data_IF_156693084395
#
_entry.id   IF_156693084395
#
_cell.length_a   1.000
_cell.length_b   1.000
_cell.length_c   1.000
_cell.angle_alpha   90.00
_cell.angle_beta   90.00
_cell.angle_gamma   90.00
#
_symmetry.space_group_name_H-M   'P 1'
#
loop_
_entity.id
_entity.type
_entity.pdbx_description
1 polymer ?
#
# COMPACT_ATOMS: atom_id res chain seq x y z
N UNK A 1 -9.61 -11.44 9.21
CA UNK A 1 -10.78 -11.12 7.80
C UNK A 1 -10.30 -11.51 6.36
N UNK A 2 -11.22 -12.20 5.59
CA UNK A 2 -10.74 -12.26 4.20
C UNK A 2 -10.76 -10.85 3.59
N UNK A 3 -10.19 -10.79 2.59
CA UNK A 3 -9.51 -9.59 2.31
C UNK A 3 -9.93 -9.45 0.67
N UNK A 4 -10.73 -8.60 0.26
CA UNK A 4 -10.91 -8.34 -1.80
C UNK A 4 -9.61 -8.44 -1.89
N UNK A 5 -9.81 -9.29 -3.01
CA UNK A 5 -8.50 -9.15 -4.04
C UNK A 5 -8.85 -9.73 -5.70
N UNK A 6 -7.56 -9.64 -6.24
CA UNK A 6 -7.56 -9.42 -7.55
C UNK A 6 -6.33 -10.52 -7.92
N UNK A 7 -6.62 -11.78 -8.14
CA UNK A 7 -5.70 -12.71 -8.70
C UNK A 7 -5.46 -12.13 -10.32
N UNK A 8 -3.86 -12.09 -10.60
CA UNK A 8 -3.67 -12.02 -12.06
C UNK A 8 -2.76 -13.12 -12.34
N UNK A 9 -3.17 -14.62 -12.92
CA UNK A 9 -2.71 -15.37 -12.82
C UNK A 9 -1.00 -15.05 -13.96
N UNK A 10 -0.41 -16.00 -13.36
CA UNK A 10 1.03 -16.10 -14.80
C UNK A 10 0.70 -16.07 -15.92
N UNK A 11 1.14 -15.15 -17.04
CA UNK A 11 0.71 -15.21 -19.01
C UNK A 11 2.29 -16.89 -19.00
N UNK A 12 3.18 -16.85 -17.99
CA UNK A 12 3.64 -17.92 -18.60
C UNK A 12 3.52 -19.59 -18.19
N UNK A 13 3.40 -20.54 -18.44
CA UNK A 13 3.32 -21.66 -18.15
C UNK A 13 4.19 -22.21 -16.96
N UNK A 14 4.00 -21.92 -15.93
CA UNK A 14 5.13 -22.39 -15.08
C UNK A 14 4.36 -23.94 -14.28
N UNK A 15 5.20 -24.61 -13.92
CA UNK A 15 4.63 -25.64 -13.41
C UNK A 15 4.01 -25.60 -12.41
N UNK A 16 2.92 -26.30 -11.96
CA UNK A 16 2.03 -25.79 -10.12
C UNK A 16 3.06 -25.34 -9.61
N UNK A 17 4.57 -26.67 -9.22
CA UNK A 17 5.23 -26.46 -7.54
C UNK A 17 6.09 -24.99 -7.99
N UNK A 18 5.78 -24.13 -9.37
CA UNK A 18 6.78 -23.67 -9.26
C UNK A 18 6.29 -21.72 -9.30
N UNK A 19 5.18 -21.97 -9.42
CA UNK A 19 4.41 -20.74 -9.36
C UNK A 19 4.96 -19.56 -7.72
N UNK A 20 5.47 -18.64 -8.68
CA UNK A 20 6.21 -17.44 -7.41
C UNK A 20 4.91 -16.12 -7.22
N UNK A 21 4.42 -16.31 -6.29
CA UNK A 21 3.29 -15.12 -5.95
C UNK A 21 4.18 -13.93 -5.73
N UNK A 22 2.91 -13.18 -5.96
CA UNK A 22 3.33 -11.77 -5.28
C UNK A 22 2.30 -11.29 -4.53
N UNK A 23 2.54 -10.68 -3.49
CA UNK A 23 1.17 -9.75 -3.10
C UNK A 23 1.53 -8.12 -2.98
N UNK A 24 0.56 -7.22 -3.76
CA UNK A 24 0.73 -5.85 -4.10
C UNK A 24 -0.43 -5.37 -2.93
N UNK A 25 0.47 -4.50 -2.28
CA UNK A 25 0.05 -3.92 -1.38
C UNK A 25 -0.48 -2.14 -1.43
N UNK A 26 -1.87 -1.61 -1.65
CA UNK A 26 -1.84 -0.10 -1.38
C UNK A 26 -1.64 0.83 -0.35
N UNK A 27 -1.39 1.43 -0.12
CA UNK A 27 -1.11 2.99 0.58
C UNK A 27 -2.78 3.31 1.52
N UNK A 28 -2.57 4.32 2.20
CA UNK A 28 -3.99 4.86 2.96
C UNK A 28 -4.48 5.99 2.20
N UNK A 29 -5.91 5.71 1.71
CA UNK A 29 -7.22 6.24 0.90
C UNK A 29 -7.20 5.70 -0.17
N UNK A 30 -6.11 4.30 -0.93
CA UNK A 30 -6.40 3.58 -1.67
C UNK A 30 -7.50 2.75 -2.02
N UNK A 31 -6.79 1.87 -3.43
CA UNK A 31 -7.11 0.57 -3.74
C UNK A 31 -6.20 -0.16 -4.27
N UNK A 32 -6.66 -1.89 -4.32
CA UNK A 32 -5.69 -2.48 -5.16
C UNK A 32 -5.37 -2.14 -6.75
N UNK A 33 -6.53 -1.18 -7.26
CA UNK A 33 -6.28 -0.30 -8.18
C UNK A 33 -4.85 0.11 -8.95
N UNK A 34 -4.43 0.89 -7.72
CA UNK A 34 -3.05 1.98 -7.70
C UNK A 34 -1.89 1.05 -8.02
N UNK A 35 -1.79 0.15 -7.73
CA UNK A 35 -0.33 -0.74 -8.11
C UNK A 35 -0.92 -2.01 -9.39
N UNK A 36 -2.43 -1.55 -9.56
CA UNK A 36 -2.56 -2.62 -11.11
C UNK A 36 -1.45 -2.78 -12.31
N UNK A 37 -0.96 -0.94 -13.16
CA UNK A 37 -0.12 -0.71 -14.08
C UNK A 37 1.12 -2.24 -13.88
N UNK A 38 1.38 -1.83 -12.05
CA UNK A 38 2.98 -2.90 -11.58
C UNK A 38 2.58 -4.18 -11.67
N UNK A 39 1.22 -4.58 -10.96
CA UNK A 39 0.89 -6.11 -11.02
C UNK A 39 0.31 -6.72 -12.80
N UNK A 40 -0.20 -5.98 -14.21
CA UNK A 40 0.09 -6.23 -15.34
C UNK A 40 1.64 -6.09 -16.02
N UNK A 41 2.54 -6.03 -15.40
CA UNK A 41 4.22 -6.17 -16.18
C UNK A 41 4.48 -7.28 -15.37
N UNK A 42 4.24 -7.69 -13.95
CA UNK A 42 4.37 -8.50 -13.10
C UNK A 42 4.07 -9.95 -13.53
N UNK A 43 2.62 -9.82 -14.39
CA UNK A 43 1.50 -10.92 -14.45
C UNK A 43 2.70 -12.04 -15.22
N UNK A 44 3.76 -11.42 -16.29
CA UNK A 44 4.27 -12.38 -17.51
C UNK A 44 5.16 -13.26 -16.40
N UNK A 45 5.37 -13.01 -15.42
CA UNK A 45 6.48 -13.89 -14.69
C UNK A 45 6.06 -14.77 -13.34
N UNK A 46 4.79 -13.72 -12.95
CA UNK A 46 4.16 -14.32 -11.58
C UNK A 46 2.87 -14.56 -11.02
N UNK A 47 2.29 -15.13 -10.39
CA UNK A 47 1.13 -14.94 -9.98
C UNK A 47 0.72 -13.99 -9.26
N UNK A 48 0.16 -12.86 -9.14
CA UNK A 48 -0.08 -11.33 -9.08
C UNK A 48 -1.04 -11.27 -8.27
N UNK A 49 -1.23 -10.85 -6.87
CA UNK A 49 -2.30 -10.55 -5.60
C UNK A 49 -2.35 -9.14 -5.57
N UNK A 50 -3.27 -8.43 -5.46
CA UNK A 50 -3.78 -7.28 -5.94
C UNK A 50 -5.17 -7.04 -4.53
N UNK A 51 -4.86 -6.69 -3.52
CA UNK A 51 -5.12 -6.59 -2.39
C UNK A 51 -5.90 -5.41 -1.99
N UNK A 52 -7.22 -5.26 -1.50
CA UNK A 52 -7.80 -4.17 -1.28
C UNK A 52 -7.73 -4.51 0.42
N UNK A 53 -7.20 -3.21 1.08
CA UNK A 53 -6.71 -3.34 2.64
C UNK A 53 -8.25 -3.08 3.43
N UNK A 54 -8.18 -4.02 4.82
CA UNK A 54 -9.69 -3.73 5.71
C UNK A 54 -10.02 -1.92 5.58
N UNK A 55 -11.14 -1.69 5.49
CA UNK A 55 -11.35 -0.66 5.38
C UNK A 55 -11.24 0.09 4.21
N UNK A 56 -10.58 -0.22 3.13
CA UNK A 56 -10.58 0.37 1.84
C UNK A 56 -11.46 -0.67 0.77
N UNK A 57 -11.42 -0.58 -0.51
CA UNK A 57 -12.25 -0.83 -1.98
C UNK A 57 -13.47 -1.73 -1.33
N UNK A 58 -13.22 -3.25 -1.96
CA UNK A 58 -14.53 -3.63 -1.30
C UNK A 58 -13.92 -4.87 -0.37
N UNK A 59 -13.28 -4.59 0.50
CA UNK A 59 -12.43 -5.37 1.80
C UNK A 59 -13.97 -4.97 2.78
N UNK A 60 -13.77 -6.09 3.81
CA UNK A 60 -14.86 -5.76 5.17
C UNK A 60 -14.08 -4.89 5.51
N UNK A 61 -15.28 -4.00 6.39
CA UNK A 61 -14.95 -2.90 7.55
C UNK A 61 -14.50 -3.55 8.61
N UNK A 62 -13.69 -2.79 9.32
CA UNK A 62 -12.93 -3.22 10.82
C UNK A 62 -13.24 -2.17 11.99
N UNK A 63 -13.14 -2.08 12.73
CA UNK A 63 -13.50 -0.28 13.30
C UNK A 63 -11.61 -0.67 14.08
N UNK A 64 -11.15 -1.60 13.79
CA UNK A 64 -9.27 -1.81 14.67
C UNK A 64 -8.67 -1.54 13.34
N UNK A 65 -7.53 -0.90 13.10
CA UNK A 65 -6.55 -1.60 12.30
C UNK A 65 -4.86 -1.04 12.59
N UNK A 66 -4.48 -1.75 13.40
CA UNK A 66 -2.89 -2.37 13.84
C UNK A 66 -2.09 -3.28 12.38
N UNK A 67 -1.17 -2.58 12.88
CA UNK A 67 -0.06 -3.28 11.83
C UNK A 67 -0.41 -5.11 11.76
N UNK A 68 -0.03 -5.39 13.11
CA UNK A 68 -0.20 -6.63 13.28
C UNK A 68 -0.93 -7.23 12.72
N UNK A 69 -2.90 -6.60 13.10
CA UNK A 69 -4.09 -7.39 12.82
C UNK A 69 -4.28 -7.48 10.66
N UNK A 70 -3.66 -5.98 10.26
CA UNK A 70 -3.24 -5.87 8.85
C UNK A 70 -2.41 -6.76 8.18
N UNK A 71 -1.52 -7.45 8.60
CA UNK A 71 -0.59 -8.26 8.61
C UNK A 71 -1.01 -9.33 8.58
N UNK A 72 -1.86 -10.18 10.17
CA UNK A 72 -2.36 -11.16 9.98
C UNK A 72 -3.72 -11.41 8.44
N UNK A 73 -4.29 -10.16 8.59
CA UNK A 73 -5.17 -10.58 7.06
C UNK A 73 -4.88 -11.39 5.40
N UNK A 74 -3.55 -10.51 5.70
CA UNK A 74 -2.12 -10.88 4.76
C UNK A 74 -2.21 -12.69 4.73
N UNK A 75 -2.46 -13.12 5.97
CA UNK A 75 -1.35 -14.45 6.04
C UNK A 75 -3.16 -15.04 5.51
N UNK A 76 -3.98 -15.13 6.15
CA UNK A 76 -5.14 -15.47 5.87
C UNK A 76 -5.89 -15.54 5.06
N UNK A 77 -5.63 -14.94 3.98
CA UNK A 77 -5.73 -14.58 2.63
C UNK A 77 -4.55 -15.73 1.97
N UNK A 78 -3.37 -15.44 2.40
CA UNK A 78 -2.63 -16.47 1.65
C UNK A 78 -3.07 -18.04 1.68
N UNK A 79 -2.78 -18.30 2.92
CA UNK A 79 -4.00 -19.38 3.38
C UNK A 79 -5.14 -20.07 3.18
N UNK A 80 -6.30 -19.22 2.45
CA UNK A 80 -7.41 -19.13 1.96
C UNK A 80 -6.92 -19.76 0.54
N UNK A 81 -6.24 -19.07 -0.19
CA UNK A 81 -5.27 -19.41 -1.72
C UNK A 81 -4.26 -20.35 -1.50
N UNK A 82 -4.18 -21.41 -0.45
CA UNK A 82 -3.06 -22.40 -0.21
C UNK A 82 -1.64 -21.62 -0.84
N UNK A 83 -1.22 -20.71 -0.57
CA UNK A 83 0.25 -20.04 -0.89
C UNK A 83 0.80 -20.17 0.70
N UNK A 84 2.15 -20.69 0.38
CA UNK A 84 2.85 -20.97 1.34
C UNK A 84 4.04 -20.04 1.79
N UNK A 85 4.27 -19.66 0.41
CA UNK A 85 5.56 -18.42 0.54
C UNK A 85 5.16 -17.75 -0.55
N UNK A 86 4.95 -16.58 -0.50
CA UNK A 86 5.16 -15.25 -1.32
C UNK A 86 6.31 -14.21 -0.99
N UNK A 87 6.42 -13.68 -2.62
CA UNK A 87 7.09 -12.17 -2.08
C UNK A 87 5.81 -11.08 -2.35
N UNK A 88 6.50 -9.81 -1.52
CA UNK A 88 5.40 -9.02 -1.20
C UNK A 88 5.89 -7.66 -1.42
N UNK A 89 4.86 -6.53 -2.31
CA UNK A 89 5.21 -5.36 -1.95
C UNK A 89 3.48 -4.19 -1.53
N UNK A 90 4.82 -3.04 -0.87
CA UNK A 90 3.49 -2.86 -0.15
C UNK A 90 4.15 -1.20 -0.27
N UNK A 91 3.53 -0.17 -0.61
CA UNK A 91 3.22 1.71 -0.74
C UNK A 91 2.67 2.47 0.61
N UNK A 92 3.68 2.96 1.41
CA UNK A 92 2.97 3.84 2.25
C UNK A 92 2.25 3.11 3.24
N UNK A 93 1.30 2.97 3.88
CA UNK A 93 0.65 2.07 4.65
C UNK A 93 0.78 0.77 4.30
N UNK A 94 0.79 0.10 3.07
CA UNK A 94 0.98 -0.65 2.88
C UNK A 94 2.45 -1.38 2.78
N UNK A 95 2.93 -0.78 2.54
CA UNK A 95 4.63 -1.01 2.99
C UNK A 95 4.79 -1.16 4.74
N UNK A 96 4.35 -0.58 5.47
CA UNK A 96 4.48 -0.78 6.87
C UNK A 96 3.65 -2.56 7.37
N UNK A 97 2.38 -2.50 6.28
CA UNK A 97 1.65 -3.98 6.03
C UNK A 97 2.71 -5.04 6.06
N UNK A 98 3.60 -4.54 5.04
CA UNK A 98 4.39 -5.67 4.39
C UNK A 98 5.42 -5.94 5.68
N UNK A 99 6.22 -4.73 5.88
CA UNK A 99 7.31 -5.06 6.63
C UNK A 99 6.91 -5.68 8.07
N UNK A 100 5.69 -5.55 8.78
CA UNK A 100 5.03 -6.20 9.50
C UNK A 100 4.74 -7.76 9.20
N UNK A 101 4.61 -7.95 7.93
CA UNK A 101 4.34 -9.66 7.75
C UNK A 101 5.70 -10.30 7.50
N UNK A 102 6.55 -9.53 6.73
CA UNK A 102 8.45 -9.84 7.17
C UNK A 102 8.82 -10.41 8.66
N UNK A 103 7.95 -9.43 9.35
CA UNK A 103 9.11 -9.55 10.88
C UNK A 103 8.11 -10.58 11.60
N UNK A 104 7.01 -10.69 11.64
CA UNK A 104 5.94 -11.55 12.25
C UNK A 104 5.82 -13.05 11.60
N UNK A 105 6.26 -13.27 9.93
CA UNK A 105 6.59 -14.89 9.76
C UNK A 105 7.76 -14.64 8.69
N UNK A 106 8.71 -14.49 8.87
CA UNK A 106 10.15 -14.49 8.03
C UNK A 106 9.75 -15.45 6.96
N UNK A 107 9.58 -16.65 7.21
CA UNK A 107 10.12 -18.08 6.78
C UNK A 107 9.20 -18.07 5.17
N UNK A 108 7.77 -17.16 6.24
CA UNK A 108 6.38 -17.08 4.83
C UNK A 108 6.52 -15.86 3.38
N UNK A 109 7.79 -14.75 3.91
CA UNK A 109 8.25 -13.96 3.04
C UNK A 109 9.98 -14.20 2.21
N UNK A 110 9.44 -14.34 1.05
CA UNK A 110 11.02 -14.82 -0.50
C UNK A 110 12.00 -13.26 -0.21
N UNK A 111 10.73 -12.53 -0.40
CA UNK A 111 11.73 -11.02 -1.03
C UNK A 111 10.47 -9.84 -0.71
N UNK A 112 10.89 -8.53 0.12
CA UNK A 112 10.24 -7.66 0.32
C UNK A 112 10.67 -6.48 -0.49
N UNK A 113 9.76 -5.29 -0.94
CA UNK A 113 9.60 -4.27 -1.18
C UNK A 113 8.72 -3.36 -0.50
N UNK A 114 9.47 -2.10 0.20
CA UNK A 114 8.93 -1.31 0.81
C UNK A 114 9.33 0.21 0.11
N UNK A 115 7.99 0.79 -0.34
CA UNK A 115 7.93 2.27 -1.17
C UNK A 115 7.48 3.01 -0.19
N UNK A 116 8.14 3.71 -0.25
CA UNK A 116 8.30 5.14 -0.11
C UNK A 116 7.42 5.48 1.63
N UNK A 117 8.07 4.01 2.37
CA UNK A 117 7.80 4.83 4.22
C UNK A 117 8.86 4.10 4.94
N UNK A 118 9.31 4.22 6.06
CA UNK A 118 9.69 3.70 6.88
C UNK A 118 9.49 3.10 7.99
N UNK A 119 9.93 2.53 9.02
CA UNK A 119 9.78 1.38 10.22
C UNK A 119 9.33 2.34 11.62
N UNK A 120 9.11 3.95 10.94
CA UNK A 120 8.81 4.71 12.11
C UNK A 120 7.15 5.55 12.47
N UNK A 121 7.19 6.35 13.87
CA UNK A 121 6.29 6.85 13.77
C UNK A 121 5.89 8.49 13.06
N UNK A 122 5.22 8.17 12.21
CA UNK A 122 4.83 9.87 11.88
C UNK A 122 4.53 10.64 11.96
N UNK A 123 5.06 12.59 12.00
CA UNK A 123 3.61 13.18 12.60
C UNK A 123 2.44 13.66 11.67
N UNK A 124 1.33 13.97 11.63
CA UNK A 124 0.44 14.10 10.95
C UNK A 124 0.88 14.80 9.86
N UNK A 125 0.04 14.54 8.63
CA UNK A 125 0.19 15.00 7.49
C UNK A 125 -1.14 15.04 6.37
N UNK A 126 -2.49 14.22 7.84
CA UNK A 126 -4.32 14.26 6.69
C UNK A 126 -4.66 15.32 7.77
N UNK A 127 -4.49 15.70 8.37
CA UNK A 127 -6.15 16.51 9.13
C UNK A 127 -6.86 17.13 8.34
N UNK A 128 -6.04 17.79 7.62
CA UNK A 128 -6.78 18.75 6.02
C UNK A 128 -7.23 17.91 5.08
N UNK A 129 -7.00 16.90 4.86
CA UNK A 129 -7.33 15.92 4.13
C UNK A 129 -8.62 15.14 4.57
N UNK A 130 -8.67 14.97 5.93
CA UNK A 130 -9.94 14.05 6.71
C UNK A 130 -11.36 15.11 6.44
N UNK A 131 -10.41 16.48 7.02
CA UNK A 131 -11.11 17.77 7.04
C UNK A 131 -12.45 17.70 5.43
N UNK A 132 -11.16 17.56 4.67
CA UNK A 132 -11.76 17.84 3.18
C UNK A 132 -12.65 16.71 2.59
N UNK A 133 -12.25 15.63 2.79
CA UNK A 133 -12.91 14.19 3.09
C UNK A 133 -14.32 14.29 3.42
N UNK A 134 -14.52 14.61 4.64
CA UNK A 134 -15.54 14.96 5.48
C UNK A 134 -16.56 15.73 4.93
N UNK A 135 -15.80 16.98 4.26
CA UNK A 135 -16.96 17.90 3.62
C UNK A 135 -17.20 17.59 2.48
N UNK A 136 -16.69 16.92 1.19
CA UNK A 136 -17.06 16.08 0.18
C UNK A 136 -18.39 15.43 0.74
N UNK A 137 -18.01 14.37 1.52
CA UNK A 137 -18.87 13.58 2.28
C UNK A 137 -20.51 14.44 2.65
N UNK A 138 -20.22 15.96 3.44
CA UNK A 138 -21.24 15.91 3.64
C UNK A 138 -22.28 16.96 2.44
N UNK A 139 -21.40 17.54 1.45
CA UNK A 139 -21.72 17.73 0.56
C UNK A 139 -23.06 17.47 -0.55
N UNK A 140 -22.34 15.71 -0.57
CA UNK A 140 -23.40 14.65 -1.54
C UNK A 140 -23.20 15.16 -2.76
N UNK A 141 -22.14 15.71 -3.38
CA UNK A 141 -21.93 16.28 -4.56
C UNK A 141 -21.85 14.97 -5.47
N UNK A 142 -22.54 14.96 -6.96
CA UNK A 142 -22.32 14.04 -7.95
C UNK A 142 -21.56 13.70 -8.88
N UNK A 143 -20.46 14.37 -8.56
CA UNK A 143 -19.54 14.13 -9.32
C UNK A 143 -17.82 14.72 -9.13
N UNK A 144 -17.24 13.51 -9.12
CA UNK A 144 -15.72 13.71 -8.86
C UNK A 144 -15.41 15.48 -9.46
N UNK A 145 -15.70 16.57 -9.87
CA UNK A 145 -15.48 17.69 -10.87
C UNK A 145 -16.30 18.15 -9.61
N UNK A 146 -17.15 18.01 -9.33
CA UNK A 146 -17.82 19.00 -8.01
C UNK A 146 -16.78 18.68 -6.70
N UNK A 147 -16.90 17.29 -6.64
CA UNK A 147 -15.84 16.62 -5.14
C UNK A 147 -14.62 17.63 -5.11
N UNK A 148 -13.84 17.94 -6.62
CA UNK A 148 -13.02 18.18 -6.54
C UNK A 148 -12.77 19.69 -6.47
N UNK A 149 -13.42 20.39 -6.54
CA UNK A 149 -14.18 21.46 -6.28
C UNK A 149 -13.98 21.99 -4.64
N UNK A 150 -14.72 21.30 -3.93
CA UNK A 150 -14.82 21.31 -2.33
C UNK A 150 -13.74 20.90 -1.74
N UNK A 151 -12.77 19.67 -2.58
CA UNK A 151 -11.87 19.37 -1.28
C UNK A 151 -10.62 20.54 -1.89
N UNK A 152 -10.37 21.31 -2.94
CA UNK A 152 -9.53 22.11 -3.26
C UNK A 152 -9.43 23.35 -2.06
N UNK A 153 -10.36 23.55 -0.99
CA UNK A 153 -10.57 24.29 -0.39
C UNK A 153 -9.55 23.66 1.37
N UNK A 154 -8.87 22.15 1.22
CA UNK A 154 -8.45 22.04 1.56
C UNK A 154 -7.21 20.90 1.59
N UNK A 155 -7.11 20.72 0.44
CA UNK A 155 -5.83 20.10 -0.06
C UNK A 155 -5.44 20.83 -1.73
N UNK A 156 -4.57 21.35 -1.16
CA UNK A 156 -3.72 22.46 -2.29
C UNK A 156 -3.33 21.96 -4.01
N UNK A 157 -2.68 20.38 -3.48
CA UNK A 157 -2.22 19.85 -4.41
C UNK A 157 -3.51 19.00 -5.14
N UNK A 158 -3.48 19.52 -6.39
CA UNK A 158 -4.39 18.64 -7.30
C UNK A 158 -4.08 17.14 -7.91
N UNK A 159 -3.28 16.70 -7.53
CA UNK A 159 -2.40 15.23 -7.90
C UNK A 159 -2.80 14.62 -6.80
N UNK A 160 -2.98 15.24 -5.29
CA UNK A 160 -3.71 14.58 -4.13
C UNK A 160 -5.00 14.55 -4.26
N UNK A 161 -5.54 15.45 -4.77
CA UNK A 161 -7.27 15.29 -5.05
C UNK A 161 -7.83 14.25 -5.79
N UNK A 162 -6.80 14.16 -7.32
CA UNK A 162 -7.12 13.32 -7.74
C UNK A 162 -7.26 12.18 -7.24
N UNK A 163 -5.94 11.62 -7.23
CA UNK A 163 -5.68 10.41 -5.97
C UNK A 163 -6.73 9.43 -5.10
N UNK A 164 -7.41 10.69 -4.46
CA UNK A 164 -8.15 10.92 -3.38
C UNK A 164 -9.28 10.64 -3.65
N UNK A 165 -9.67 11.17 -4.63
CA UNK A 165 -11.08 10.94 -6.02
C UNK A 165 -10.99 9.93 -6.56
N UNK A 166 -10.57 8.74 -6.49
CA UNK A 166 -10.40 7.90 -7.47
C UNK A 166 -11.26 6.65 -6.73
N UNK A 167 -11.03 6.62 -5.40
CA UNK A 167 -11.65 5.85 -4.69
C UNK A 167 -13.43 7.12 -4.26
N UNK A 168 -13.81 7.71 -4.84
CA UNK A 168 -15.00 8.85 -4.84
C UNK A 168 -15.93 8.17 -6.46
N UNK A 169 -16.78 6.80 -6.23
CA UNK A 169 -17.46 6.03 -7.07
C UNK A 169 -18.80 6.35 -7.09
N UNK A 170 -19.67 6.19 -8.22
CA UNK A 170 -20.46 6.20 -8.61
C UNK A 170 -21.48 5.10 -7.80
N UNK A 171 -22.39 4.80 -7.00
CA UNK A 171 -23.28 3.71 -6.47
C UNK A 171 -24.63 4.03 -6.93
N UNK A 172 -25.50 2.93 -6.99
CA UNK A 172 -26.73 3.38 -6.86
C UNK A 172 -27.35 4.31 -6.19
N UNK A 173 -27.31 4.92 -4.94
CA UNK A 173 -27.22 6.07 -3.83
C UNK A 173 -26.58 7.23 -4.28
N UNK A 174 -25.75 7.16 -5.32
CA UNK A 174 -24.77 8.20 -5.73
C UNK A 174 -23.41 8.45 -5.23
N UNK A 175 -22.84 9.38 -5.82
CA UNK A 175 -21.10 9.38 -5.43
C UNK A 175 -20.76 8.86 -4.04
N UNK A 176 -20.30 8.19 -3.68
CA UNK A 176 -19.57 7.72 -2.45
C UNK A 176 -18.16 7.78 -2.08
N UNK A 177 -17.30 7.63 -1.15
CA UNK A 177 -16.12 6.92 -1.03
C UNK A 177 -16.19 5.34 -0.97
N UNK A 178 -15.48 4.46 -1.52
CA UNK A 178 -15.01 3.12 -1.75
C UNK A 178 -14.26 2.72 -0.15
N UNK A 179 -13.82 3.70 0.54
CA UNK A 179 -13.51 3.46 2.06
C UNK A 179 -14.08 4.37 3.03
N UNK A 180 -13.73 3.22 4.12
CA UNK A 180 -14.63 3.43 5.31
C UNK A 180 -14.09 5.39 6.02
N UNK A 181 -14.63 6.38 5.77
CA UNK A 181 -13.75 7.56 5.99
C UNK A 181 -13.91 7.47 7.52
N UNK A 182 -14.61 7.05 8.55
CA UNK A 182 -15.15 7.01 9.51
C UNK A 182 -14.09 6.10 10.47
N UNK A 183 -13.76 5.06 9.99
CA UNK A 183 -13.08 4.13 10.39
C UNK A 183 -11.27 4.18 10.09
N UNK A 184 -10.93 4.91 9.06
CA UNK A 184 -9.35 5.67 8.92
C UNK A 184 -9.41 6.78 9.42
N UNK A 185 -10.53 7.41 9.96
CA UNK A 185 -9.96 8.64 10.93
C UNK A 185 -9.60 8.01 12.26
N UNK A 186 -10.73 7.02 12.50
CA UNK A 186 -10.65 6.84 14.08
C UNK A 186 -9.50 5.61 14.23
N UNK A 187 -8.77 5.44 13.58
CA UNK A 187 -7.51 4.78 13.34
C UNK A 187 -6.16 5.25 13.15
N UNK A 188 -6.86 6.66 12.34
CA UNK A 188 -5.50 7.09 12.08
C UNK A 188 -4.33 7.55 12.94
N UNK A 189 -4.17 7.64 14.10
CA UNK A 189 -3.21 7.27 15.19
C UNK A 189 -2.56 6.05 14.62
N UNK A 190 -3.17 5.30 14.72
CA UNK A 190 -2.20 3.50 14.68
C UNK A 190 -2.00 4.08 12.70
N UNK A 191 -2.58 4.36 11.64
CA UNK A 191 -1.59 4.03 10.85
C UNK A 191 -0.47 4.99 10.76
N UNK A 192 -0.62 6.22 11.20
CA UNK A 192 0.75 6.85 10.95
C UNK A 192 1.70 6.66 12.00
N UNK A 193 1.89 5.77 13.42
CA UNK A 193 2.41 5.15 14.23
C UNK A 193 3.25 4.05 13.60
N UNK A 194 3.98 3.33 14.49
CA UNK A 194 4.77 2.44 14.10
C UNK A 194 5.16 1.60 15.16
N UNK A 195 4.49 0.10 15.41
CA UNK A 195 4.85 -0.35 17.01
C UNK A 195 6.06 -0.98 17.47
N UNK A 196 6.23 -1.34 18.29
CA UNK A 196 7.71 -1.67 18.50
C UNK A 196 7.88 -2.74 17.93
N UNK A 197 9.00 -3.27 17.59
CA UNK A 197 9.36 -4.81 17.15
C UNK A 197 10.72 -5.45 17.65
N UNK A 198 10.61 -6.39 17.93
CA UNK A 198 11.73 -7.59 18.98
C UNK A 198 12.11 -8.28 17.60
N UNK A 199 11.82 -8.24 16.47
CA UNK A 199 12.68 -9.43 15.32
C UNK A 199 12.96 -8.51 14.35
N UNK A 200 13.92 -9.21 13.57
CA UNK A 200 14.48 -8.70 12.60
C UNK A 200 14.36 -9.86 11.33
N UNK A 201 13.90 -9.19 10.08
CA UNK A 201 13.78 -9.62 8.52
C UNK A 201 14.71 -9.65 8.05
N UNK A 202 16.34 -10.62 8.03
CA UNK A 202 17.14 -10.98 7.28
C UNK A 202 17.33 -11.45 5.45
N UNK A 203 15.91 -11.73 5.16
CA UNK A 203 15.67 -11.76 3.59
C UNK A 203 15.99 -10.25 2.78
N UNK A 204 16.14 -10.94 1.38
CA UNK A 204 16.44 -9.50 0.68
C UNK A 204 14.97 -8.66 0.82
N UNK A 205 15.44 -7.48 1.09
CA UNK A 205 14.87 -6.21 1.30
C UNK A 205 14.98 -5.32 0.13
N UNK A 206 14.14 -4.40 -0.46
CA UNK A 206 13.99 -3.43 -1.07
C UNK A 206 13.66 -2.52 -0.62
N UNK A 207 13.88 -1.13 -0.45
CA UNK A 207 13.40 0.05 0.17
C UNK A 207 13.61 0.86 -1.26
N UNK A 208 12.23 1.40 -1.86
CA UNK A 208 12.38 2.58 -3.07
C UNK A 208 11.92 3.67 -2.17
N UNK A 209 12.82 4.95 -2.19
CA UNK A 209 12.26 6.04 -1.89
C UNK A 209 11.94 7.13 -3.34
N UNK A 210 11.02 8.21 -3.03
CA UNK A 210 10.95 9.28 -3.75
C UNK A 210 11.93 10.59 -3.50
N UNK A 211 12.77 11.03 -4.29
CA UNK A 211 13.65 12.24 -3.76
C UNK A 211 13.25 12.88 -3.13
N UNK A 212 12.09 13.46 -3.67
CA UNK A 212 10.96 14.78 -3.02
C UNK A 212 10.24 13.99 -1.79
N UNK A 213 9.98 13.15 -1.27
CA UNK A 213 9.52 12.41 0.16
C UNK A 213 10.40 12.53 0.84
N UNK A 214 9.41 12.80 2.15
CA UNK A 214 10.29 13.09 3.53
C UNK A 214 9.62 11.62 4.29
N UNK A 215 8.82 10.85 3.60
CA UNK A 215 8.63 9.52 4.35
C UNK A 215 10.00 8.31 4.33
N UNK A 216 11.04 8.79 4.63
CA UNK A 216 12.44 7.73 4.65
C UNK A 216 13.15 9.10 5.00
N UNK A 217 13.15 9.62 6.17
CA UNK A 217 14.71 10.24 5.85
C UNK A 217 15.94 9.90 6.92
N UNK A 218 16.63 10.34 7.15
CA UNK A 218 18.24 9.97 7.44
C UNK A 218 17.70 9.32 8.72
N UNK A 219 16.82 10.13 10.08
CA UNK A 219 16.45 9.43 10.72
C UNK A 219 15.61 8.57 10.97
N UNK A 220 15.45 7.77 10.01
CA UNK A 220 14.94 6.79 9.83
C UNK A 220 16.07 5.26 9.50
N UNK A 221 16.99 5.84 9.07
CA UNK A 221 18.11 4.83 8.79
C UNK A 221 18.18 3.33 9.70
N UNK A 222 18.64 4.18 11.30
CA UNK A 222 18.78 3.36 11.74
C UNK A 222 17.77 2.32 12.74
N UNK A 223 16.68 2.82 12.42
CA UNK A 223 15.40 1.74 12.51
C UNK A 223 15.37 0.55 11.39
N UNK A 224 15.23 1.24 10.15
CA UNK A 224 15.68 0.17 8.83
C UNK A 224 16.81 -0.65 9.23
N UNK A 225 17.91 -0.42 9.49
CA UNK A 225 19.23 -0.97 9.44
C UNK A 225 18.20 -2.33 10.91
N UNK A 226 18.19 -1.73 12.50
CA UNK A 226 18.06 -2.41 13.07
C UNK A 226 16.96 -3.77 12.28
N UNK A 227 16.05 -3.45 11.91
CA UNK A 227 14.85 -4.28 11.43
C UNK A 227 15.18 -4.88 10.08
N UNK A 228 16.05 -4.74 9.34
CA UNK A 228 16.12 -5.17 7.49
C UNK A 228 17.59 -4.92 7.22
N UNK A 229 18.44 -5.84 8.25
CA UNK A 229 19.97 -5.27 7.73
C UNK A 229 20.15 -5.70 6.15
N UNK A 230 19.77 -6.74 5.11
CA UNK A 230 20.31 -6.96 4.13
C UNK A 230 18.98 -6.15 3.04
N UNK A 231 18.73 -4.94 3.89
CA UNK A 231 17.87 -3.56 2.98
C UNK A 231 18.75 -2.75 2.06
N UNK A 232 18.14 -2.83 0.70
CA UNK A 232 19.24 -1.80 0.05
C UNK A 232 18.05 -0.82 -0.54
N UNK A 233 18.46 0.25 -0.28
CA UNK A 233 17.91 1.78 -0.81
C UNK A 233 17.89 2.19 -2.37
N UNK A 234 16.84 2.37 -3.07
CA UNK A 234 16.89 2.95 -4.26
C UNK A 234 15.83 4.28 -4.28
N UNK A 235 16.42 5.17 -4.64
CA UNK A 235 15.93 6.74 -4.59
C UNK A 235 15.34 6.74 -6.14
N UNK A 236 14.20 7.55 -6.52
CA UNK A 236 14.08 8.32 -7.73
C UNK A 236 13.89 9.26 -7.52
N UNK A 237 15.01 9.83 -8.75
CA UNK A 237 15.29 11.62 -8.51
C UNK A 237 13.92 12.24 -8.94
N UNK A 238 13.50 13.55 -8.70
CA UNK A 238 12.64 14.37 -8.70
C UNK A 238 10.73 13.31 -8.76
N UNK A 239 10.78 13.18 -8.06
CA UNK A 239 9.45 11.88 -7.59
C UNK A 239 9.30 12.36 -6.54
N UNK A 240 7.71 12.64 -6.22
CA UNK A 240 7.05 12.62 -4.56
C UNK A 240 6.52 11.28 -3.73
N UNK A 241 5.75 11.38 -3.12
CA UNK A 241 5.55 9.99 -2.07
C UNK A 241 4.67 9.01 -3.42
N UNK A 242 3.91 9.40 -4.70
CA UNK A 242 3.42 8.44 -5.28
C UNK A 242 3.96 8.48 -6.23
N UNK A 243 5.26 7.07 -6.13
CA UNK A 243 6.42 7.01 -7.22
C UNK A 243 6.00 5.69 -8.22
N UNK A 244 4.66 5.20 -7.69
CA UNK A 244 4.20 4.25 -8.88
C UNK A 244 3.03 4.71 -9.74
N UNK A 245 2.87 6.18 -9.34
CA UNK A 245 2.21 6.79 -10.18
C UNK A 245 2.66 8.09 -11.08
N UNK A 246 3.63 8.85 -10.53
CA UNK A 246 4.39 10.11 -10.82
C UNK A 246 5.72 9.16 -12.06
N UNK A 247 6.22 8.33 -11.73
CA UNK A 247 7.62 7.42 -12.25
C UNK A 247 7.42 6.30 -12.74
N UNK A 248 6.32 5.62 -13.06
CA UNK A 248 5.96 4.13 -13.41
C UNK A 248 7.18 3.22 -14.04
N UNK A 249 7.17 3.49 -15.20
CA UNK A 249 8.31 3.04 -15.76
C UNK A 249 9.27 2.75 -15.13
N UNK A 250 9.90 4.11 -14.37
CA UNK A 250 11.36 3.56 -13.35
C UNK A 250 10.56 2.56 -12.22
N UNK A 251 9.73 2.84 -11.45
CA UNK A 251 9.44 2.38 -10.10
C UNK A 251 9.10 1.11 -10.31
N UNK A 252 8.00 0.26 -11.92
CA UNK A 252 8.09 -0.89 -12.01
C UNK A 252 9.17 -1.92 -12.26
N UNK A 253 10.23 -1.01 -13.36
CA UNK A 253 11.73 -1.54 -13.45
C UNK A 253 12.33 -2.17 -12.57
N UNK A 254 12.53 -1.05 -11.24
CA UNK A 254 12.93 -1.27 -9.91
C UNK A 254 12.31 -2.69 -9.25
N UNK A 255 11.05 -2.51 -9.49
CA UNK A 255 10.53 -4.09 -8.33
C UNK A 255 10.66 -5.14 -9.33
N UNK A 256 10.61 -4.86 -10.93
CA UNK A 256 10.44 -6.26 -11.03
C UNK A 256 12.53 -6.86 -11.55
N UNK A 257 12.78 -5.84 -11.39
CA UNK A 257 14.20 -6.71 -11.75
C UNK A 257 14.93 -7.28 -10.27
N UNK A 258 13.95 -6.49 -8.96
CA UNK A 258 14.01 -7.16 -7.72
C UNK A 258 13.54 -8.62 -7.53
N UNK A 259 12.38 -8.93 -7.92
CA UNK A 259 11.77 -9.60 -7.90
C UNK A 259 12.52 -11.14 -8.98
N UNK A 260 13.12 -10.72 -10.02
CA UNK A 260 14.11 -11.53 -10.81
C UNK A 260 15.20 -12.26 -10.25
N UNK A 261 16.11 -11.40 -9.68
CA UNK A 261 17.16 -11.93 -8.45
C UNK A 261 16.47 -12.98 -7.33
#
# INVERSE_FOLDING_TARGET
MLLNYQLKPSTRDQSPDKKQVIFLIHGLFGSLSNLSGLGKELQSDYDVILVDVRNHGQSERNSSMSYPQMANDIFELADHLQIEQFSILGHSMGGKIAMSCALAQPQRIQRLIVADIAPTSHADKHSDVFAGLKAVKASNVQSRTAADKVLADYVETPEVRQFLLKSYQRTAEGFQFVYDLENLYNNYASIIDWPEQSNTYTSPTLFIKGELSDYIEEASQPAIVALFPNAKLKVINATGHWLHAEKPKTFNRLAINFFAQ
#
